data_IF_192918223369
#
_entry.id   IF_192918223369
#
_cell.length_a   1.000
_cell.length_b   1.000
_cell.length_c   1.000
_cell.angle_alpha   90.00
_cell.angle_beta   90.00
_cell.angle_gamma   90.00
#
_symmetry.space_group_name_H-M   'P 1'
#
loop_
_entity.id
_entity.type
_entity.pdbx_description
1 polymer ?
#
# COMPACT_ATOMS: atom_id res chain seq x y z
N UNK A 1 -15.96 21.88 4.62
CA UNK A 1 -15.44 21.42 6.26
C UNK A 1 -16.02 20.93 7.15
N UNK A 2 -17.11 22.05 7.87
CA UNK A 2 -17.41 22.69 8.70
C UNK A 2 -18.29 21.66 8.78
N UNK A 3 -19.49 21.72 8.06
CA UNK A 3 -20.76 20.05 7.57
C UNK A 3 -20.45 19.62 8.18
N UNK A 4 -19.29 18.51 7.64
CA UNK A 4 -18.41 17.59 7.47
C UNK A 4 -18.55 17.15 9.13
N UNK A 5 -17.37 18.19 9.51
CA UNK A 5 -17.16 18.18 11.04
C UNK A 5 -18.70 17.32 12.16
N UNK A 6 -19.39 18.71 11.87
CA UNK A 6 -20.37 18.33 12.57
C UNK A 6 -21.23 17.08 12.53
N UNK A 7 -21.33 16.69 10.89
CA UNK A 7 -22.17 15.69 10.55
C UNK A 7 -21.35 14.44 11.35
N UNK A 8 -19.88 14.15 11.11
CA UNK A 8 -19.35 12.69 11.38
C UNK A 8 -18.94 12.47 11.92
N UNK A 9 -19.07 11.16 12.80
CA UNK A 9 -18.36 10.72 14.03
C UNK A 9 -17.17 9.83 13.76
N UNK A 10 -16.21 10.39 14.00
CA UNK A 10 -14.95 9.68 13.73
C UNK A 10 -14.89 8.74 14.31
N UNK A 11 -15.59 8.14 15.82
CA UNK A 11 -15.37 7.16 15.99
C UNK A 11 -15.76 5.85 16.38
N UNK A 12 -16.91 6.43 14.82
CA UNK A 12 -17.69 5.45 14.48
C UNK A 12 -17.57 4.88 13.50
N UNK A 13 -16.11 5.45 12.75
CA UNK A 13 -16.05 5.28 11.30
C UNK A 13 -15.32 4.16 10.93
N UNK A 14 -15.37 3.38 10.11
CA UNK A 14 -14.76 2.07 9.52
C UNK A 14 -14.08 1.99 8.06
N UNK A 15 -12.97 1.66 8.70
CA UNK A 15 -12.17 1.13 6.86
C UNK A 15 -12.61 -0.11 6.81
N UNK A 16 -13.22 0.24 5.25
CA UNK A 16 -13.83 -0.93 4.44
C UNK A 16 -13.54 -1.94 3.18
N UNK A 17 -12.13 -0.92 2.59
CA UNK A 17 -11.59 -1.69 1.67
C UNK A 17 -9.82 -1.71 2.06
N UNK A 18 -9.35 -2.23 0.99
CA UNK A 18 -7.65 -2.06 1.06
C UNK A 18 -7.60 -2.16 -0.88
N UNK A 19 -6.40 -1.14 -1.19
CA UNK A 19 -5.70 -1.68 -2.52
C UNK A 19 -5.58 -3.14 -2.40
N UNK A 20 -5.93 -3.95 -3.76
CA UNK A 20 -5.84 -5.18 -4.14
C UNK A 20 -4.28 -5.11 -4.53
N UNK A 21 -3.29 -4.50 -4.47
CA UNK A 21 -1.89 -4.32 -4.76
C UNK A 21 -1.32 -5.07 -4.28
N UNK A 22 -0.81 -5.93 -4.79
CA UNK A 22 0.51 -7.39 -3.94
C UNK A 22 2.24 -6.80 -4.34
N UNK A 23 2.76 -6.07 -3.34
CA UNK A 23 4.31 -6.10 -3.65
C UNK A 23 4.68 -7.29 -3.61
N UNK A 24 6.33 -6.81 -5.11
CA UNK A 24 6.89 -8.34 -4.88
C UNK A 24 8.39 -7.83 -4.85
N UNK A 25 9.26 -7.93 -3.63
CA UNK A 25 10.27 -7.83 -3.24
C UNK A 25 11.39 -8.78 -3.24
N UNK A 26 12.80 -8.65 -3.84
CA UNK A 26 13.66 -9.37 -3.58
C UNK A 26 14.60 -8.90 -4.28
N UNK A 27 15.87 -9.94 -4.93
CA UNK A 27 16.68 -9.52 -6.01
C UNK A 27 16.17 -8.91 -7.48
N UNK A 28 17.41 -8.17 -7.92
CA UNK A 28 17.40 -7.46 -9.21
C UNK A 28 16.25 -8.18 -10.13
N UNK A 29 15.85 -7.55 -10.51
CA UNK A 29 15.23 -8.13 -12.17
C UNK A 29 16.00 -7.46 -13.85
N UNK A 30 16.23 -8.31 -14.41
CA UNK A 30 16.55 -8.47 -15.66
C UNK A 30 15.75 -7.72 -16.95
N UNK A 31 16.20 -7.77 -17.86
CA UNK A 31 15.11 -6.97 -19.03
C UNK A 31 14.12 -8.26 -19.50
N UNK A 32 12.90 -7.74 -20.10
CA UNK A 32 12.45 -8.57 -20.80
C UNK A 32 12.97 -9.77 -21.89
N UNK A 33 12.60 -10.31 -22.42
CA UNK A 33 13.16 -11.84 -22.90
C UNK A 33 14.91 -12.12 -22.76
N UNK A 34 15.38 -11.69 -21.30
CA UNK A 34 16.71 -12.02 -20.77
C UNK A 34 16.82 -13.15 -19.97
N UNK A 35 17.66 -14.06 -19.68
CA UNK A 35 17.14 -15.33 -18.45
C UNK A 35 17.46 -14.22 -16.97
N UNK A 36 16.70 -14.48 -16.21
CA UNK A 36 16.21 -14.21 -14.97
C UNK A 36 17.60 -13.74 -13.90
N UNK A 37 17.28 -12.56 -13.30
CA UNK A 37 18.57 -12.37 -12.95
C UNK A 37 18.59 -12.85 -11.40
N UNK A 38 17.74 -13.02 -11.19
CA UNK A 38 17.03 -13.56 -9.28
C UNK A 38 16.33 -14.76 -9.40
N UNK A 39 15.44 -15.53 -8.45
CA UNK A 39 14.24 -15.64 -8.10
C UNK A 39 13.12 -15.19 -7.69
N UNK A 40 12.84 -14.38 -7.26
CA UNK A 40 12.02 -12.55 -7.42
C UNK A 40 11.84 -12.84 -8.88
N UNK A 41 12.86 -12.51 -9.97
CA UNK A 41 12.73 -11.95 -11.63
C UNK A 41 12.17 -13.29 -12.47
N UNK A 42 12.44 -14.67 -12.20
CA UNK A 42 12.30 -15.86 -12.14
C UNK A 42 10.80 -16.30 -11.97
N UNK A 43 10.13 -15.64 -10.86
CA UNK A 43 8.78 -15.81 -10.63
C UNK A 43 8.12 -14.93 -11.20
N UNK A 44 8.46 -13.25 -11.19
CA UNK A 44 8.19 -12.82 -11.94
C UNK A 44 7.29 -12.86 -13.57
N UNK A 45 8.73 -13.36 -14.37
CA UNK A 45 8.60 -14.09 -15.64
C UNK A 45 7.42 -15.13 -15.73
N UNK A 46 7.54 -15.93 -14.93
CA UNK A 46 6.87 -17.00 -14.82
C UNK A 46 5.22 -17.03 -14.66
N UNK A 47 4.68 -15.97 -13.61
CA UNK A 47 3.41 -14.98 -13.47
C UNK A 47 3.12 -14.54 -14.84
N UNK A 48 4.11 -14.30 -15.90
CA UNK A 48 3.56 -13.75 -17.15
C UNK A 48 3.53 -14.53 -18.30
N UNK A 49 3.77 -16.16 -17.55
CA UNK A 49 3.70 -17.04 -18.64
C UNK A 49 2.89 -18.08 -18.02
N UNK A 50 2.17 -18.05 -16.81
CA UNK A 50 1.27 -18.42 -16.53
C UNK A 50 -0.23 -18.77 -17.07
N UNK A 51 -0.91 -19.76 -17.55
CA UNK A 51 -2.06 -20.25 -17.79
C UNK A 51 -2.97 -20.41 -16.51
N UNK A 52 -2.59 -20.35 -15.29
CA UNK A 52 -2.96 -20.55 -14.35
C UNK A 52 -3.97 -19.46 -14.06
N UNK A 53 -5.32 -19.89 -13.39
CA UNK A 53 -6.37 -18.26 -13.43
C UNK A 53 -6.59 -18.01 -11.74
N UNK A 54 -5.28 -18.13 -11.39
CA UNK A 54 -5.27 -17.52 -10.00
C UNK A 54 -5.60 -15.66 -10.27
N UNK A 55 -6.37 -14.77 -10.42
CA UNK A 55 -7.15 -13.96 -10.07
C UNK A 55 -6.20 -12.78 -9.34
N UNK A 56 -5.32 -12.95 -8.13
CA UNK A 56 -4.75 -12.23 -7.53
C UNK A 56 -2.75 -11.94 -8.40
N UNK A 57 -2.96 -12.76 -9.57
CA UNK A 57 -1.69 -12.36 -10.25
C UNK A 57 -1.44 -11.00 -10.79
N UNK A 58 -2.55 -10.75 -11.76
CA UNK A 58 -2.75 -9.24 -11.89
C UNK A 58 -2.92 -8.17 -10.74
N UNK A 59 -2.48 -8.40 -9.64
CA UNK A 59 -2.58 -7.53 -8.56
C UNK A 59 -1.40 -7.75 -8.38
N UNK A 60 0.14 -8.25 -8.78
CA UNK A 60 1.26 -8.27 -8.26
C UNK A 60 2.28 -7.10 -8.99
N UNK A 61 2.54 -6.36 -8.42
CA UNK A 61 3.83 -5.11 -8.98
C UNK A 61 4.83 -5.16 -7.64
N UNK A 62 5.62 -4.41 -8.46
CA UNK A 62 6.93 -3.91 -8.28
C UNK A 62 6.95 -2.52 -8.09
N UNK A 63 8.05 -2.11 -7.17
CA UNK A 63 7.89 -0.60 -7.14
C UNK A 63 8.89 -0.38 -8.19
N UNK A 64 9.70 -1.00 -9.01
CA UNK A 64 10.43 -0.22 -10.18
C UNK A 64 9.72 0.03 -11.19
N UNK A 65 8.29 -0.52 -11.06
CA UNK A 65 7.56 -0.20 -12.31
C UNK A 65 6.98 1.00 -12.19
N UNK A 66 7.49 1.73 -10.95
CA UNK A 66 6.75 3.03 -11.27
C UNK A 66 7.95 4.63 -11.36
N UNK A 67 7.28 5.40 -12.77
CA UNK A 67 8.29 6.48 -12.93
C UNK A 67 8.49 7.02 -11.29
N UNK A 68 9.81 7.93 -11.01
CA UNK A 68 9.93 8.25 -10.01
C UNK A 68 10.40 7.69 -8.83
N UNK A 69 10.59 6.26 -8.90
CA UNK A 69 10.89 5.47 -7.33
C UNK A 69 12.05 5.36 -6.87
N UNK A 70 12.94 5.68 -7.66
CA UNK A 70 14.57 6.12 -7.23
C UNK A 70 14.74 7.52 -6.93
N UNK A 71 13.56 8.58 -7.09
CA UNK A 71 13.91 9.75 -5.91
C UNK A 71 12.85 9.92 -4.66
N UNK A 72 12.72 8.10 -4.57
CA UNK A 72 12.10 7.94 -3.09
C UNK A 72 10.86 8.79 -2.84
N UNK A 73 10.33 10.02 -4.09
CA UNK A 73 9.24 10.42 -3.14
C UNK A 73 8.92 11.53 -2.44
N UNK A 74 9.65 12.35 -1.83
CA UNK A 74 9.99 13.37 -0.99
C UNK A 74 10.26 11.85 0.64
N UNK A 75 11.00 11.11 0.51
CA UNK A 75 11.52 10.66 1.59
C UNK A 75 13.21 10.80 1.45
N UNK A 76 13.30 11.02 2.84
CA UNK A 76 14.67 10.52 3.08
C UNK A 76 15.87 9.65 2.73
N UNK A 77 15.08 8.38 2.95
CA UNK A 77 15.49 7.07 3.09
C UNK A 77 14.94 5.99 1.97
N UNK A 78 15.08 4.98 1.22
CA UNK A 78 14.38 4.09 0.56
C UNK A 78 13.56 3.18 1.67
N UNK A 79 14.05 2.82 3.04
CA UNK A 79 13.72 2.14 4.01
C UNK A 79 12.16 2.13 4.33
N UNK A 80 11.91 3.81 4.36
CA UNK A 80 10.92 4.24 5.13
C UNK A 80 9.73 4.35 3.70
N UNK A 81 10.37 4.79 2.92
CA UNK A 81 9.22 5.16 1.48
C UNK A 81 8.88 3.59 0.98
N UNK A 82 9.69 2.31 1.25
CA UNK A 82 8.82 1.00 1.47
C UNK A 82 8.09 0.57 2.45
N UNK A 83 8.47 0.80 3.20
CA UNK A 83 7.78 0.09 4.47
C UNK A 83 6.14 1.11 4.28
N UNK A 84 6.63 2.17 4.03
CA UNK A 84 5.08 3.29 4.54
C UNK A 84 4.11 2.45 2.85
N UNK A 85 5.01 2.14 1.53
CA UNK A 85 4.30 1.74 0.11
C UNK A 85 3.37 0.10 0.84
N UNK A 86 4.28 -0.82 1.97
CA UNK A 86 3.66 -1.85 2.25
C UNK A 86 2.27 -1.76 3.01
N UNK A 87 2.43 -0.85 3.75
CA UNK A 87 1.08 -0.51 4.46
C UNK A 87 -0.15 -0.45 3.70
N UNK A 88 -0.09 0.10 2.39
CA UNK A 88 -1.22 0.35 1.20
C UNK A 88 -1.05 -1.19 0.47
N UNK A 89 -0.45 -2.11 0.42
CA UNK A 89 -0.31 -3.23 -0.36
C UNK A 89 -1.66 -4.59 0.55
N UNK A 90 -2.31 -5.46 -0.26
CA UNK A 90 -3.06 -6.54 0.10
C UNK A 90 -2.07 -7.24 1.09
N UNK A 91 -0.72 -7.34 0.18
CA UNK A 91 0.18 -8.19 1.05
C UNK A 91 1.40 -7.55 0.16
N UNK A 92 2.74 -8.30 1.01
CA UNK A 92 3.85 -7.77 0.17
C UNK A 92 4.30 -9.19 0.75
N UNK A 93 4.92 -9.71 -0.89
CA UNK A 93 5.98 -11.16 -1.23
C UNK A 93 7.19 -10.68 -0.67
N UNK A 94 8.46 -11.37 -0.45
CA UNK A 94 9.29 -11.26 -0.59
C UNK A 94 10.58 -12.19 -0.72
N UNK A 95 11.16 -12.50 -1.75
CA UNK A 95 12.29 -13.30 -1.96
C UNK A 95 13.26 -12.84 -1.00
N UNK A 96 13.75 -13.54 0.07
CA UNK A 96 14.74 -13.42 1.12
C UNK A 96 15.98 -14.18 0.19
N UNK A 97 16.54 -13.71 -0.63
CA UNK A 97 17.87 -14.32 -1.73
C UNK A 97 19.26 -13.51 -2.05
N UNK A 98 19.02 -12.17 -1.38
CA UNK A 98 20.33 -11.33 -1.33
C UNK A 98 20.84 -10.50 -0.02
N UNK A 99 21.81 -10.23 0.28
CA UNK A 99 21.81 -9.30 1.46
C UNK A 99 20.53 -8.21 1.57
N UNK A 100 20.43 -7.68 0.28
CA UNK A 100 19.36 -6.61 0.13
C UNK A 100 18.10 -6.88 0.90
N UNK A 101 17.31 -7.96 0.02
CA UNK A 101 16.17 -8.64 0.59
C UNK A 101 16.13 -9.15 2.23
N UNK A 102 17.51 -9.83 2.45
CA UNK A 102 17.60 -9.99 4.01
C UNK A 102 17.17 -8.85 4.57
N UNK A 103 18.25 -7.84 4.55
CA UNK A 103 17.58 -5.86 5.27
C UNK A 103 16.28 -6.07 4.72
N UNK A 104 15.49 -5.90 4.24
CA UNK A 104 14.56 -5.20 3.99
C UNK A 104 13.45 -7.01 4.56
N UNK A 105 13.57 -8.08 4.87
CA UNK A 105 13.19 -9.17 5.45
C UNK A 105 13.42 -8.47 6.95
N UNK A 106 14.28 -8.11 7.49
CA UNK A 106 14.84 -7.41 8.89
C UNK A 106 13.62 -6.27 9.10
N UNK A 107 13.58 -5.08 8.25
CA UNK A 107 12.81 -3.94 8.43
C UNK A 107 11.15 -4.64 8.32
N UNK A 108 10.68 -5.22 7.59
CA UNK A 108 9.44 -5.93 7.50
C UNK A 108 8.40 -6.62 8.62
N UNK A 109 9.67 -7.39 9.19
CA UNK A 109 9.57 -8.15 9.74
C UNK A 109 9.43 -8.03 12.07
N UNK A 110 9.82 -6.65 11.65
CA UNK A 110 9.75 -5.96 12.87
C UNK A 110 8.62 -5.25 12.84
N UNK A 111 7.79 -4.86 11.63
CA UNK A 111 6.83 -4.01 11.80
C UNK A 111 5.43 -4.57 11.93
N UNK A 112 4.82 -4.60 13.28
CA UNK A 112 3.31 -5.20 13.55
C UNK A 112 2.08 -4.48 12.43
N UNK A 113 1.96 -4.03 11.81
CA UNK A 113 1.20 -3.25 10.83
C UNK A 113 1.18 -4.33 9.80
N UNK A 114 2.63 -4.28 9.08
CA UNK A 114 2.82 -5.29 7.37
C UNK A 114 3.28 -6.70 8.15
N UNK A 115 3.47 -7.06 9.09
CA UNK A 115 3.91 -8.90 9.23
C UNK A 115 2.56 -9.62 8.77
N UNK A 116 1.27 -9.15 9.30
CA UNK A 116 0.20 -10.33 9.04
C UNK A 116 0.17 -10.50 7.46
N UNK A 117 0.55 -9.57 6.89
CA UNK A 117 0.48 -9.29 5.55
C UNK A 117 2.29 -9.77 4.72
N UNK A 118 3.00 -10.23 5.55
CA UNK A 118 4.21 -10.75 4.91
C UNK A 118 4.43 -12.27 4.32
N UNK A 119 4.70 -12.52 3.03
CA UNK A 119 4.64 -13.75 2.96
C UNK A 119 6.18 -14.10 2.28
N UNK A 120 6.91 -14.32 2.99
CA UNK A 120 8.85 -14.94 2.67
C UNK A 120 8.95 -15.87 2.19
N UNK A 121 9.50 -15.70 1.07
CA UNK A 121 10.12 -17.24 0.48
C UNK A 121 11.48 -17.42 0.52
N UNK A 122 11.96 -18.14 1.13
CA UNK A 122 13.05 -18.45 1.64
C UNK A 122 14.07 -20.09 1.03
N UNK A 123 14.99 -19.78 0.52
CA UNK A 123 15.80 -21.23 0.15
C UNK A 123 15.84 -22.02 0.83
N UNK A 124 16.03 -23.33 0.91
CA UNK A 124 16.28 -24.26 2.01
C UNK A 124 17.44 -24.75 2.28
N UNK A 125 18.67 -24.03 2.02
CA UNK A 125 19.86 -23.81 2.55
C UNK A 125 20.19 -23.06 3.30
N UNK A 126 19.16 -21.74 3.97
CA UNK A 126 19.26 -20.70 4.75
C UNK A 126 18.56 -21.84 5.89
N UNK A 127 18.40 -23.05 5.97
CA UNK A 127 17.24 -23.70 7.06
C UNK A 127 17.61 -25.08 7.40
N UNK A 128 19.01 -25.21 6.97
CA UNK A 128 20.35 -26.54 7.40
C UNK A 128 21.13 -26.50 8.88
N UNK A 129 21.14 -27.23 9.35
CA UNK A 129 21.48 -27.57 10.42
C UNK A 129 22.43 -26.34 11.56
N UNK A 130 23.84 -26.79 10.21
CA UNK A 130 24.66 -25.39 10.35
C UNK A 130 24.25 -23.77 10.67
N UNK A 131 23.14 -23.30 10.11
CA UNK A 131 22.34 -21.87 9.77
C UNK A 131 21.02 -21.72 10.27
N UNK A 132 20.86 -23.36 11.23
CA UNK A 132 19.45 -22.77 12.23
C UNK A 132 19.45 -21.87 13.46
N UNK A 133 21.15 -21.92 14.24
CA UNK A 133 21.10 -20.77 15.14
C UNK A 133 21.45 -19.36 14.51
N UNK A 134 21.49 -18.94 13.05
CA UNK A 134 21.71 -17.71 12.47
C UNK A 134 20.61 -16.94 13.11
N UNK A 135 20.87 -15.35 12.97
CA UNK A 135 20.31 -14.24 13.31
C UNK A 135 19.18 -14.29 12.16
N UNK A 136 18.91 -14.74 10.93
CA UNK A 136 18.10 -15.12 10.08
C UNK A 136 16.68 -15.72 10.69
N UNK A 137 17.51 -17.13 11.03
CA UNK A 137 16.25 -18.06 11.63
C UNK A 137 15.69 -18.03 13.06
N UNK A 138 16.45 -17.23 13.91
CA UNK A 138 16.34 -16.98 15.42
C UNK A 138 15.30 -15.20 15.25
N UNK A 139 15.43 -14.72 14.41
CA UNK A 139 15.03 -13.48 14.40
C UNK A 139 13.73 -13.07 13.28
N UNK A 140 13.81 -12.66 12.47
CA UNK A 140 12.84 -12.40 11.33
C UNK A 140 12.02 -13.57 10.61
N UNK A 141 12.97 -14.77 10.24
CA UNK A 141 11.80 -15.76 9.48
C UNK A 141 11.12 -16.26 10.67
N UNK A 142 11.31 -16.22 12.13
CA UNK A 142 10.55 -17.02 13.28
C UNK A 142 9.22 -15.79 13.49
N UNK A 143 9.37 -15.05 12.91
CA UNK A 143 8.69 -13.40 12.99
C UNK A 143 7.42 -13.87 12.33
N UNK A 144 7.95 -14.27 10.60
CA UNK A 144 6.83 -14.28 9.54
C UNK A 144 6.49 -15.94 10.19
N UNK A 145 6.90 -16.46 10.55
CA UNK A 145 6.65 -17.98 11.01
C UNK A 145 5.44 -18.06 11.85
N UNK A 146 5.61 -17.15 12.84
CA UNK A 146 4.38 -16.84 13.84
C UNK A 146 3.18 -15.90 13.10
N UNK A 147 3.41 -15.24 12.81
CA UNK A 147 2.27 -14.09 12.01
C UNK A 147 2.20 -13.51 11.05
N UNK A 148 3.34 -14.53 10.00
CA UNK A 148 2.59 -14.06 8.61
C UNK A 148 2.81 -15.06 7.68
N UNK A 149 3.70 -15.55 6.92
CA UNK A 149 3.55 -16.69 6.48
C UNK A 149 5.17 -16.92 5.50
N UNK A 150 5.89 -18.20 6.02
CA UNK A 150 7.05 -18.67 5.42
C UNK A 150 6.88 -19.76 4.21
N UNK A 151 7.78 -19.41 2.89
CA UNK A 151 7.58 -20.71 1.97
C UNK A 151 8.90 -20.77 1.50
N UNK A 152 9.15 -22.00 2.08
CA UNK A 152 10.21 -22.78 1.84
C UNK A 152 10.62 -23.58 0.34
N UNK A 153 12.02 -23.34 -0.61
CA UNK A 153 12.39 -23.96 -1.62
C UNK A 153 13.59 -24.55 -1.55
N UNK A 154 13.15 -25.95 -2.25
CA UNK A 154 14.73 -26.40 -2.81
C UNK A 154 15.67 -25.49 -3.39
N UNK A 155 14.88 -24.92 -3.78
CA UNK A 155 16.22 -24.40 -5.38
C UNK A 155 18.00 -24.20 -4.79
N UNK A 156 18.87 -24.29 -5.49
CA UNK A 156 19.97 -23.86 -4.78
C UNK A 156 20.92 -22.72 -5.70
N UNK A 157 20.02 -22.99 -6.86
CA UNK A 157 20.23 -21.90 -8.20
C UNK A 157 19.52 -20.80 -7.67
N UNK A 158 20.48 -19.23 -7.50
CA UNK A 158 19.51 -18.18 -7.43
C UNK A 158 18.81 -17.52 -8.34
N UNK A 159 19.20 -18.05 -9.63
CA UNK A 159 18.39 -17.52 -10.86
C UNK A 159 17.29 -18.58 -11.60
N UNK A 160 17.28 -20.09 -10.80
CA UNK A 160 16.46 -20.68 -11.63
C UNK A 160 15.00 -20.73 -10.71
N UNK A 161 13.95 -21.09 -10.84
CA UNK A 161 12.80 -21.85 -10.09
C UNK A 161 12.50 -22.38 -11.15
N UNK A 162 12.41 -23.54 -10.86
CA UNK A 162 11.72 -24.91 -11.30
C UNK A 162 10.44 -24.93 -11.36
N UNK A 163 9.68 -25.55 -12.21
CA UNK A 163 8.01 -25.31 -11.98
C UNK A 163 7.32 -25.68 -10.90
N UNK A 164 7.75 -26.88 -10.04
CA UNK A 164 7.23 -27.07 -9.27
C UNK A 164 7.60 -26.38 -7.77
N UNK A 165 8.43 -25.91 -7.92
CA UNK A 165 9.07 -24.60 -6.84
C UNK A 165 7.82 -23.45 -7.15
N UNK A 166 7.60 -23.07 -8.37
CA UNK A 166 6.51 -22.46 -8.71
C UNK A 166 5.57 -22.52 -8.27
N UNK A 167 4.98 -23.54 -8.48
CA UNK A 167 3.67 -23.97 -8.13
C UNK A 167 3.42 -24.13 -6.57
N UNK A 168 4.72 -24.49 -5.80
CA UNK A 168 4.78 -24.52 -4.35
C UNK A 168 4.18 -23.19 -4.00
N UNK A 169 5.45 -21.67 -4.64
CA UNK A 169 4.86 -20.74 -4.02
C UNK A 169 3.75 -19.93 -4.45
N UNK A 170 2.89 -20.27 -5.56
CA UNK A 170 1.88 -20.10 -5.60
C UNK A 170 0.71 -20.31 -4.91
N UNK A 171 0.77 -21.85 -5.07
CA UNK A 171 -0.36 -22.30 -3.65
C UNK A 171 -0.35 -21.89 -2.20
N UNK A 172 1.41 -21.40 -1.66
CA UNK A 172 1.68 -21.27 -0.45
C UNK A 172 0.85 -19.97 -0.21
N UNK A 173 1.07 -18.46 -1.48
CA UNK A 173 0.67 -17.56 -1.37
C UNK A 173 -0.94 -17.38 -1.50
N UNK A 174 -1.79 -18.07 -2.62
CA UNK A 174 -3.20 -18.64 -2.83
C UNK A 174 -3.92 -18.65 -1.57
N UNK A 175 -3.09 -20.27 -0.78
CA UNK A 175 -3.61 -20.23 0.98
C UNK A 175 -3.57 -19.24 1.82
N UNK A 176 -2.66 -18.15 1.73
CA UNK A 176 -2.20 -17.23 2.63
C UNK A 176 -2.86 -16.06 2.55
N UNK A 177 -2.86 -15.41 1.42
CA UNK A 177 -3.30 -14.33 1.06
C UNK A 177 -5.43 -14.30 1.61
N UNK A 178 -5.72 -12.93 2.38
CA UNK A 178 -7.30 -12.72 2.50
C UNK A 178 -7.73 -12.63 1.63
N UNK A 179 -8.98 -13.60 1.71
CA UNK A 179 -10.14 -13.44 0.65
C UNK A 179 -10.72 -12.56 1.04
N UNK A 180 -11.10 -11.47 1.50
CA UNK A 180 -12.16 -10.45 1.47
C UNK A 180 -11.59 -9.27 2.01
N UNK A 181 -12.20 -7.94 1.64
CA UNK A 181 -11.94 -7.30 2.56
C UNK A 181 -12.61 -7.22 3.74
N UNK A 182 -11.66 -6.73 4.78
CA UNK A 182 -11.41 -7.03 5.95
C UNK A 182 -12.25 -5.23 6.84
N UNK A 183 -13.91 -5.16 6.81
CA UNK A 183 -13.95 -3.97 7.78
C UNK A 183 -13.53 -4.05 9.33
N UNK A 184 -12.98 -3.41 8.83
CA UNK A 184 -12.20 -2.71 10.81
C UNK A 184 -12.76 -1.37 11.31
N UNK A 185 -12.89 -1.58 12.40
CA UNK A 185 -12.94 -0.31 12.50
C UNK A 185 -11.69 0.95 12.99
N UNK A 186 -12.13 2.36 12.49
CA UNK A 186 -10.87 2.97 12.04
C UNK A 186 -9.96 3.36 13.36
N UNK A 187 -8.67 3.11 13.47
CA UNK A 187 -7.77 3.54 14.10
C UNK A 187 -7.09 4.25 13.94
N UNK A 188 -6.21 5.30 14.83
CA UNK A 188 -5.57 6.43 15.00
C UNK A 188 -3.98 5.45 14.84
N UNK A 189 -3.84 4.64 15.61
CA UNK A 189 -2.89 4.39 15.64
C UNK A 189 -2.31 3.34 14.63
N UNK A 190 -2.85 3.15 13.76
CA UNK A 190 -3.06 2.31 12.65
C UNK A 190 -2.22 3.31 11.32
N UNK A 191 -1.39 2.67 10.68
CA UNK A 191 -0.46 3.81 9.89
C UNK A 191 -1.40 3.56 8.42
N UNK A 192 -1.82 2.36 8.08
CA UNK A 192 -2.64 2.08 6.93
C UNK A 192 -3.74 2.66 7.13
N UNK A 193 -4.77 3.02 8.20
CA UNK A 193 -6.09 3.43 8.41
C UNK A 193 -5.88 5.21 7.72
N UNK A 194 -4.74 5.55 8.78
CA UNK A 194 -4.33 6.80 8.37
C UNK A 194 -3.85 7.10 7.13
N UNK A 195 -3.61 6.30 6.57
CA UNK A 195 -3.18 7.05 4.66
C UNK A 195 -4.86 6.84 4.52
N UNK A 196 -5.10 5.57 4.52
CA UNK A 196 -6.85 5.52 3.53
C UNK A 196 -7.57 6.68 3.92
N UNK A 197 -7.81 6.84 4.76
CA UNK A 197 -8.23 8.12 5.51
C UNK A 197 -8.26 9.34 4.63
N UNK A 198 -6.67 9.32 4.74
CA UNK A 198 -6.05 11.11 3.83
C UNK A 198 -6.68 10.83 1.97
N UNK A 199 -6.68 9.72 1.97
CA UNK A 199 -6.81 9.07 0.29
C UNK A 199 -8.23 9.63 0.12
N UNK A 200 -9.09 9.09 0.96
CA UNK A 200 -10.60 9.07 1.03
C UNK A 200 -11.24 10.32 1.35
N UNK A 201 -10.88 11.41 2.19
CA UNK A 201 -10.83 12.58 2.32
C UNK A 201 -10.67 13.62 1.62
N UNK A 202 -9.58 13.14 0.57
CA UNK A 202 -9.29 13.70 -1.10
C UNK A 202 -10.35 13.11 -2.15
N UNK A 203 -10.66 12.30 -1.94
CA UNK A 203 -11.88 11.37 -2.91
C UNK A 203 -13.43 12.30 -2.61
N UNK A 204 -13.63 12.80 -1.25
CA UNK A 204 -15.13 13.38 -0.70
C UNK A 204 -14.55 14.86 -1.30
N UNK A 205 -13.62 15.47 -0.79
CA UNK A 205 -13.34 17.19 -1.37
C UNK A 205 -13.18 17.05 -2.67
N UNK A 206 -13.12 16.44 -3.23
CA UNK A 206 -12.10 16.65 -4.69
C UNK A 206 -11.23 17.11 -4.97
N UNK A 207 -11.16 18.39 -5.01
CA UNK A 207 -9.89 19.28 -4.52
C UNK A 207 -9.41 20.01 -3.64
N UNK A 208 -8.55 19.57 -3.46
CA UNK A 208 -8.05 20.01 -1.58
C UNK A 208 -6.56 20.87 -1.56
N UNK A 209 -6.68 21.90 -0.84
CA UNK A 209 -5.37 22.07 -0.15
C UNK A 209 -4.93 21.17 1.02
N UNK A 210 -3.80 20.92 0.81
CA UNK A 210 -3.15 20.17 2.15
C UNK A 210 -3.39 20.09 3.20
N UNK A 211 -3.73 21.63 3.85
CA UNK A 211 -4.24 22.19 5.08
C UNK A 211 -5.63 21.61 4.83
N UNK A 212 -6.50 21.34 4.29
CA UNK A 212 -7.64 21.39 4.41
C UNK A 212 -7.81 19.57 4.52
N UNK A 213 -6.74 18.77 4.12
CA UNK A 213 -7.17 17.66 4.23
C UNK A 213 -6.64 17.42 5.90
N UNK A 214 -5.43 17.80 6.21
CA UNK A 214 -4.79 18.45 7.18
C UNK A 214 -5.70 18.49 8.25
N UNK A 215 -6.74 19.48 8.52
CA UNK A 215 -8.07 19.63 9.60
C UNK A 215 -8.96 18.54 9.52
N UNK A 216 -9.28 18.06 8.26
CA UNK A 216 -10.64 16.93 8.06
C UNK A 216 -9.64 15.94 8.97
N UNK A 217 -8.56 15.24 8.44
CA UNK A 217 -7.89 14.07 9.32
C UNK A 217 -7.63 14.43 10.97
N UNK A 218 -7.22 16.01 11.28
CA UNK A 218 -7.53 15.98 12.67
C UNK A 218 -8.84 15.67 13.46
N UNK A 219 -9.73 15.88 12.51
CA UNK A 219 -11.20 15.51 13.39
C UNK A 219 -11.34 14.08 13.68
N UNK A 220 -10.57 13.32 13.10
CA UNK A 220 -10.53 11.51 13.50
C UNK A 220 -9.73 12.15 14.62
N UNK A 221 -8.76 12.89 15.22
CA UNK A 221 -7.45 12.42 16.08
C UNK A 221 -6.19 12.12 14.87
N UNK A 222 -6.02 12.12 13.82
CA UNK A 222 -4.62 11.69 13.03
C UNK A 222 -4.57 12.92 12.68
N UNK A 223 -3.32 13.74 13.62
CA UNK A 223 -2.24 14.52 13.60
C UNK A 223 -1.21 14.69 13.12
N UNK A 224 -0.92 15.51 11.85
CA UNK A 224 -0.19 15.48 10.86
C UNK A 224 0.99 16.86 10.75
N UNK A 225 1.87 16.94 11.06
CA UNK A 225 2.64 17.81 10.45
C UNK A 225 2.65 18.52 8.72
N UNK A 226 3.31 19.26 8.80
CA UNK A 226 3.37 19.52 7.22
C UNK A 226 4.22 18.73 6.54
N UNK A 227 5.79 18.43 7.09
CA UNK A 227 6.43 17.48 6.35
C UNK A 227 5.44 16.10 6.13
N UNK A 228 4.77 16.07 7.30
CA UNK A 228 3.96 14.77 7.01
C UNK A 228 2.76 14.19 6.08
N UNK A 229 2.00 15.68 6.03
CA UNK A 229 1.07 15.49 5.24
C UNK A 229 1.80 15.42 4.10
N UNK A 230 2.65 15.64 3.46
CA UNK A 230 3.47 16.36 2.87
C UNK A 230 3.53 14.54 1.50
N UNK A 231 4.53 14.19 2.45
CA UNK A 231 5.09 13.06 2.25
C UNK A 231 4.02 11.61 1.90
N UNK A 232 2.94 11.64 2.51
CA UNK A 232 1.66 11.05 2.50
C UNK A 232 1.24 11.25 1.41
N UNK A 233 0.92 12.75 0.79
CA UNK A 233 -0.21 13.11 -0.69
C UNK A 233 0.95 12.20 -1.33
N UNK A 234 2.40 12.97 -1.27
CA UNK A 234 3.58 12.42 -2.90
C UNK A 234 3.70 10.51 -2.85
N UNK A 235 3.20 10.07 -1.43
CA UNK A 235 3.35 8.39 -1.37
C UNK A 235 1.79 8.34 -2.39
N UNK A 236 0.73 8.81 -2.03
CA UNK A 236 -1.05 8.60 -2.36
C UNK A 236 -0.72 8.79 -3.72
N UNK A 237 -0.13 9.79 -4.27
CA UNK A 237 0.54 10.19 -5.74
C UNK A 237 0.89 9.29 -6.31
N UNK A 238 1.85 8.75 -5.47
CA UNK A 238 3.30 7.44 -5.87
C UNK A 238 1.73 5.90 -6.63
N UNK A 239 1.04 5.71 -5.83
CA UNK A 239 0.42 4.84 -5.29
C UNK A 239 -0.89 4.70 -6.46
N UNK A 240 -1.10 5.96 -7.14
CA UNK A 240 -2.46 6.54 -7.63
C UNK A 240 -3.35 6.47 -7.12
N UNK A 241 -3.44 6.55 -5.86
CA UNK A 241 -5.08 6.84 -4.96
C UNK A 241 -5.54 8.30 -4.84
N UNK A 242 -4.13 9.34 -4.99
CA UNK A 242 -4.66 10.78 -5.20
C UNK A 242 -3.93 11.37 -6.15
N UNK A 243 -3.96 12.01 -6.64
CA UNK A 243 -2.86 13.32 -7.62
C UNK A 243 -2.77 14.00 -7.13
N UNK A 244 -1.36 15.00 -6.77
CA UNK A 244 -0.91 15.48 -6.29
C UNK A 244 -0.28 16.61 -7.43
N UNK A 245 -1.09 18.18 -7.67
CA UNK A 245 -1.56 18.93 -8.79
C UNK A 245 -0.80 19.92 -8.00
N UNK A 246 -0.23 21.00 -9.20
CA UNK A 246 0.70 22.40 -8.45
C UNK A 246 -0.14 23.96 -9.38
N UNK A 247 -0.40 25.17 -8.63
CA UNK A 247 -0.95 26.31 -8.63
C UNK A 247 0.13 27.05 -8.54
N UNK A 248 0.77 27.48 -8.91
CA UNK A 248 1.91 28.24 -8.57
C UNK A 248 2.73 28.06 -7.88
N UNK A 249 3.09 28.08 -6.47
CA UNK A 249 3.66 26.96 -5.07
C UNK A 249 3.07 26.51 -3.76
N UNK A 250 1.43 26.51 -4.38
CA UNK A 250 0.62 25.76 -3.69
C UNK A 250 0.16 24.52 -4.25
N UNK A 251 0.54 23.50 -3.64
CA UNK A 251 0.01 21.73 -3.79
C UNK A 251 -1.66 21.60 -3.54
N UNK A 252 -1.99 21.19 -4.26
CA UNK A 252 -3.75 20.81 -4.23
C UNK A 252 -3.69 19.47 -4.40
N UNK A 253 -3.97 18.57 -3.51
CA UNK A 253 -4.86 17.13 -3.55
C UNK A 253 -5.77 16.47 -4.30
N UNK A 254 -5.68 16.09 -5.37
CA UNK A 254 -7.25 15.89 -6.39
C UNK A 254 -7.22 14.63 -6.30
N UNK A 255 -8.63 13.97 -6.51
CA UNK A 255 -9.19 13.08 -6.15
C UNK A 255 -8.60 11.84 -7.69
N UNK A 256 -8.33 10.75 -7.79
CA UNK A 256 -8.72 10.08 -8.93
C UNK A 256 -10.07 9.19 -9.27
N UNK A 257 -10.48 9.58 -10.60
CA UNK A 257 -12.00 9.14 -10.73
C UNK A 257 -12.16 7.66 -10.78
N UNK A 258 -10.87 6.92 -11.25
CA UNK A 258 -10.94 5.65 -11.32
C UNK A 258 -10.17 4.53 -10.23
N UNK A 259 -9.73 5.83 -8.89
CA UNK A 259 -9.11 5.41 -7.45
C UNK A 259 -10.10 4.21 -7.51
N UNK A 260 -9.30 3.23 -6.77
CA UNK A 260 -11.25 1.80 -6.09
C UNK A 260 -11.70 2.68 -4.67
N UNK A 261 -11.36 4.34 -4.61
CA UNK A 261 -12.40 4.39 -3.40
C UNK A 261 -14.16 4.12 -3.53
N UNK A 262 -14.48 4.20 -1.85
CA UNK A 262 -14.17 4.01 -0.82
C UNK A 262 -13.92 3.32 -0.61
N UNK A 263 -13.11 3.72 0.60
CA UNK A 263 -12.18 3.56 1.92
C UNK A 263 -12.67 3.26 2.95
N UNK A 264 -13.14 4.97 3.39
CA UNK A 264 -14.06 5.11 4.78
C UNK A 264 -15.63 4.95 4.45
N UNK A 265 -16.02 4.11 5.58
CA UNK A 265 -17.19 4.06 5.90
C UNK A 265 -17.36 5.11 6.97
N UNK A 266 -18.02 6.39 6.84
CA UNK A 266 -18.15 7.67 7.45
C UNK A 266 -19.83 7.23 8.44
N UNK A 267 -19.75 7.39 9.51
CA UNK A 267 -20.61 7.01 10.10
C UNK A 267 -21.21 8.58 11.00
N UNK A 268 -22.52 9.63 11.00
CA UNK A 268 -23.27 10.40 11.23
C UNK A 268 -23.07 10.14 13.13
N UNK A 269 -23.14 11.35 13.32
CA UNK A 269 -23.35 11.52 15.24
C UNK A 269 -24.60 11.34 15.22
N UNK A 270 -25.04 10.43 16.83
CA UNK A 270 -26.50 10.57 16.97
C UNK A 270 -27.27 11.93 17.15
N UNK A 271 -28.29 11.25 16.58
CA UNK A 271 -29.47 12.69 16.51
C UNK A 271 -28.82 13.54 14.53
N UNK A 272 -27.93 13.54 14.54
CA UNK A 272 -27.50 13.73 12.66
C UNK A 272 -28.24 12.91 11.67
N UNK A 273 -28.78 13.59 10.76
CA UNK A 273 -28.55 12.89 9.59
C UNK A 273 -27.58 11.96 8.60
N UNK A 274 -28.06 10.83 8.21
CA UNK A 274 -26.74 10.19 8.12
C UNK A 274 -26.32 10.54 6.94
N UNK A 275 -24.62 9.89 7.08
CA UNK A 275 -24.05 10.73 6.04
C UNK A 275 -24.14 10.19 4.58
N UNK A 276 -24.39 10.80 3.54
CA UNK A 276 -24.48 10.70 2.42
C UNK A 276 -23.42 11.05 1.43
N UNK A 277 -22.42 10.25 1.25
CA UNK A 277 -21.24 10.37 0.51
C UNK A 277 -21.32 11.09 -1.19
N UNK A 278 -22.41 10.55 -1.23
CA UNK A 278 -22.58 11.29 -2.97
C UNK A 278 -23.05 12.74 -2.75
N UNK A 279 -24.13 12.62 -1.55
CA UNK A 279 -24.84 14.64 -1.67
C UNK A 279 -23.54 15.17 -1.16
N UNK A 280 -22.86 14.84 -0.34
CA UNK A 280 -21.76 15.40 -0.01
C UNK A 280 -20.56 16.22 -0.97
N UNK A 281 -20.24 15.14 -1.75
CA UNK A 281 -19.67 15.88 -3.09
C UNK A 281 -20.31 16.82 -3.68
N UNK A 282 -21.54 16.82 -4.25
CA UNK A 282 -22.32 17.72 -4.56
C UNK A 282 -22.21 19.05 -4.33
N UNK A 283 -22.18 19.09 -2.87
CA UNK A 283 -21.63 20.51 -2.08
C UNK A 283 -20.21 20.30 -2.27
N UNK A 284 -19.13 19.51 -2.12
CA UNK A 284 -17.96 19.97 -2.67
C UNK A 284 -17.77 20.05 -3.86
N UNK A 285 -18.29 19.95 -4.89
CA UNK A 285 -18.30 20.81 -6.20
C UNK A 285 -18.94 21.92 -6.26
N UNK A 286 -19.90 22.51 -5.54
CA UNK A 286 -20.63 23.72 -5.42
C UNK A 286 -19.42 24.52 -4.99
N UNK A 287 -19.16 24.30 -4.16
CA UNK A 287 -17.77 25.51 -3.45
C UNK A 287 -16.68 25.22 -4.02
N UNK A 288 -16.17 24.42 -4.60
CA UNK A 288 -15.45 24.44 -6.35
C UNK A 288 -15.35 25.28 -7.09
N UNK A 289 -16.67 25.39 -7.36
CA UNK A 289 -16.71 26.20 -8.77
C UNK A 289 -16.78 27.51 -8.37
N UNK A 290 -16.83 28.11 -6.84
CA UNK A 290 -16.99 29.18 -6.32
C UNK A 290 -15.47 29.67 -6.07
N UNK A 291 -14.65 28.81 -5.98
CA UNK A 291 -13.09 28.80 -5.72
C UNK A 291 -12.08 29.07 -6.81
N UNK A 292 -11.88 30.38 -7.48
CA UNK A 292 -11.30 30.23 -8.73
C UNK A 292 -10.22 29.37 -8.98
N UNK A 293 -9.36 29.13 -8.01
CA UNK A 293 -8.27 28.08 -7.62
C UNK A 293 -8.26 26.66 -8.06
N UNK A 294 -9.10 26.73 -6.95
CA UNK A 294 -9.53 24.66 -7.31
C UNK A 294 -10.21 24.56 -8.66
N UNK A 295 -11.06 25.23 -8.82
CA UNK A 295 -11.92 25.28 -10.44
C UNK A 295 -11.29 25.17 -11.30
N UNK A 296 -10.05 25.92 -11.47
CA UNK A 296 -9.43 25.71 -12.57
C UNK A 296 -8.29 24.07 -12.43
N UNK A 297 -8.42 23.73 -11.63
CA UNK A 297 -7.81 22.52 -11.60
C UNK A 297 -8.84 21.76 -11.66
N UNK A 298 -10.45 21.68 -11.25
CA UNK A 298 -11.31 20.60 -11.24
C UNK A 298 -11.56 20.64 -12.72
N UNK A 299 -12.01 21.73 -13.26
CA UNK A 299 -12.38 21.76 -15.24
C UNK A 299 -11.48 20.95 -15.87
N UNK A 300 -10.29 21.00 -16.00
CA UNK A 300 -9.30 20.58 -16.51
C UNK A 300 -8.94 18.96 -16.63
N UNK A 301 -9.71 18.23 -15.37
CA UNK A 301 -10.48 16.61 -15.19
C UNK A 301 -11.83 16.02 -15.41
N UNK A 302 -12.65 17.69 -15.84
CA UNK A 302 -13.64 17.26 -17.15
C UNK A 302 -13.01 16.55 -18.42
#
# INVERSE_FOLDING_TARGET
MDRFVEIVDPGACHVINLPNRIWVFGGPCSRHGEAPASLRDAFWKQTLQSTAQQSWLSDLDRPENHNGWWAFSGYDDLLEFERDACYLARATILFAESPGSLAELGALAIDESILPRLHVVVQSHHLVDTQRESFLNLGPLKRVEKHGCRCVIGGTIATQLPAVEFESITDSIASWLPTEPRTSAFRTDNPTHRLLLLADLVDLLLVSKLDDVRRAAGHFGVRLGESEIERAMRLLDFLGLVKLEHRGREPFAVRREKSAAPWVKYTAKVGQPHFDRSRFKITAEEFILHDQRRNSIFERRQ
#
